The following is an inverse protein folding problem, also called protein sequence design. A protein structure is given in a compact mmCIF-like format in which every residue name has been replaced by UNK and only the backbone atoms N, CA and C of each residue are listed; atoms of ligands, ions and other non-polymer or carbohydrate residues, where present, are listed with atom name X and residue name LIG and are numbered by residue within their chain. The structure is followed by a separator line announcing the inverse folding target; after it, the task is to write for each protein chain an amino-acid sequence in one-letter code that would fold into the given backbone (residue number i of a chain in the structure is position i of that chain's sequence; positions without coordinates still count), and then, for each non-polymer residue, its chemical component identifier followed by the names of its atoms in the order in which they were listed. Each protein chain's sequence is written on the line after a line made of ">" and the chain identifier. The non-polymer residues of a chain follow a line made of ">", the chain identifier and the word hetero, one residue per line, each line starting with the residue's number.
data_IF_097235036221
#
_entry.id   IF_097235036221
#
_cell.length_a   1.000
_cell.length_b   1.000
_cell.length_c   1.000
_cell.angle_alpha   90.00
_cell.angle_beta   90.00
_cell.angle_gamma   90.00
#
_symmetry.space_group_name_H-M   'P 1'
#
loop_
_entity.id
_entity.type
_entity.pdbx_description
1 polymer ?
#
# COMPACT_ATOMS: atom_id res chain seq x y z
N UNK A 1 -43.26 25.40 48.65
CA UNK A 1 -42.45 24.69 48.23
C UNK A 1 -41.43 24.23 49.16
N UNK A 2 -41.03 22.93 49.45
CA UNK A 2 -40.48 22.17 50.20
C UNK A 2 -38.89 22.81 50.19
N UNK A 3 -37.93 22.74 50.66
CA UNK A 3 -36.48 23.10 51.16
C UNK A 3 -35.76 22.09 50.46
N UNK A 4 -36.21 21.02 50.32
CA UNK A 4 -36.29 19.67 49.68
C UNK A 4 -36.24 19.58 48.01
N UNK A 5 -37.44 20.22 47.53
CA UNK A 5 -37.81 20.39 46.13
C UNK A 5 -36.47 21.77 46.02
N UNK A 6 -36.50 22.77 46.23
CA UNK A 6 -35.38 23.13 45.72
C UNK A 6 -33.62 22.95 46.10
N UNK A 7 -33.42 21.69 46.91
CA UNK A 7 -32.03 21.47 46.96
C UNK A 7 -32.37 20.16 45.73
N UNK A 8 -33.52 19.61 44.87
CA UNK A 8 -33.27 18.86 44.04
C UNK A 8 -33.28 19.64 42.96
N UNK A 9 -33.90 20.70 42.71
CA UNK A 9 -33.70 21.23 41.13
C UNK A 9 -32.66 22.31 41.28
N UNK A 10 -31.74 23.00 42.00
CA UNK A 10 -30.38 23.21 41.89
C UNK A 10 -29.29 21.87 42.26
N UNK A 11 -29.28 21.16 42.30
CA UNK A 11 -28.51 19.54 42.32
C UNK A 11 -28.40 19.03 40.69
N UNK A 12 -29.36 19.38 39.63
CA UNK A 12 -29.41 18.81 38.82
C UNK A 12 -28.84 20.08 37.35
N UNK A 13 -28.79 21.09 37.53
CA UNK A 13 -28.06 21.90 36.62
C UNK A 13 -26.51 22.03 37.42
N UNK A 14 -26.17 21.49 38.30
CA UNK A 14 -24.50 21.76 38.81
C UNK A 14 -24.00 20.60 38.32
N UNK A 15 -24.95 19.38 38.10
CA UNK A 15 -24.26 18.18 37.70
C UNK A 15 -24.01 17.87 36.42
N UNK A 16 -25.42 18.55 35.51
CA UNK A 16 -25.33 19.08 34.36
C UNK A 16 -24.03 19.42 33.74
N UNK A 17 -23.47 20.89 34.53
CA UNK A 17 -22.17 21.35 34.19
C UNK A 17 -21.05 20.65 34.12
N UNK A 18 -21.00 19.47 35.05
CA UNK A 18 -20.11 18.79 35.26
C UNK A 18 -19.84 17.83 34.41
N UNK A 19 -21.02 17.46 33.98
CA UNK A 19 -20.97 16.48 32.91
C UNK A 19 -20.29 17.11 31.68
N UNK A 20 -21.17 17.91 31.27
CA UNK A 20 -20.80 18.88 30.39
C UNK A 20 -19.20 19.44 30.28
N UNK A 21 -18.66 19.89 31.23
CA UNK A 21 -17.20 19.95 31.11
C UNK A 21 -16.31 18.43 31.18
N UNK A 22 -16.84 17.36 31.85
CA UNK A 22 -16.08 16.43 31.18
C UNK A 22 -16.38 15.81 29.91
N UNK A 23 -17.63 15.91 29.18
CA UNK A 23 -17.47 15.66 27.92
C UNK A 23 -16.31 16.53 27.51
N UNK A 24 -16.55 17.73 27.02
CA UNK A 24 -15.30 18.52 26.60
C UNK A 24 -13.94 18.67 26.76
N UNK A 25 -13.52 18.26 28.21
CA UNK A 25 -12.09 17.30 28.43
C UNK A 25 -12.28 16.19 27.16
N UNK A 26 -12.98 15.16 27.46
CA UNK A 26 -12.78 13.97 26.89
C UNK A 26 -12.65 14.26 25.17
N UNK A 27 -13.11 15.18 24.80
CA UNK A 27 -13.43 15.46 23.38
C UNK A 27 -11.84 15.78 23.05
N UNK A 28 -11.32 17.02 23.62
CA UNK A 28 -10.49 17.51 23.66
C UNK A 28 -9.16 16.23 23.44
N UNK A 29 -9.15 15.28 24.66
CA UNK A 29 -7.60 14.87 25.01
C UNK A 29 -8.26 13.51 23.19
N UNK A 30 -9.24 13.30 23.12
CA UNK A 30 -9.60 12.11 21.54
C UNK A 30 -9.20 13.00 20.64
N UNK A 31 -9.34 13.94 20.22
CA UNK A 31 -8.72 15.04 19.27
C UNK A 31 -7.32 15.22 19.40
N UNK A 32 -6.78 15.40 20.47
CA UNK A 32 -5.06 15.19 20.28
C UNK A 32 -4.60 13.32 20.43
N UNK A 33 -5.37 12.54 20.87
CA UNK A 33 -5.27 11.04 20.46
C UNK A 33 -5.39 10.61 19.39
N UNK A 34 -6.16 11.03 18.63
CA UNK A 34 -6.44 10.95 16.95
C UNK A 34 -5.21 10.68 16.43
N UNK A 35 -4.90 11.81 16.13
CA UNK A 35 -3.41 11.91 15.33
C UNK A 35 -2.65 11.64 15.53
N UNK A 36 -2.31 10.79 16.73
CA UNK A 36 -0.95 9.93 17.08
C UNK A 36 -1.55 8.53 16.92
N UNK A 37 -2.76 8.36 17.03
CA UNK A 37 -2.99 6.29 16.30
C UNK A 37 -2.67 6.64 15.23
N UNK A 38 -3.61 7.37 14.38
CA UNK A 38 -3.18 7.82 12.91
C UNK A 38 -1.79 7.56 12.28
N UNK A 39 -0.66 8.25 13.26
CA UNK A 39 0.54 8.29 12.63
C UNK A 39 1.42 7.01 13.18
N UNK A 40 1.07 6.47 14.64
CA UNK A 40 1.45 5.37 14.96
C UNK A 40 0.86 4.02 13.92
N UNK A 41 -0.13 4.00 13.48
CA UNK A 41 -0.95 2.96 12.61
C UNK A 41 -0.10 3.02 10.71
N UNK A 42 0.36 4.61 10.79
CA UNK A 42 1.29 4.75 9.61
C UNK A 42 1.98 4.40 9.27
N UNK A 43 3.21 4.30 10.55
CA UNK A 43 4.71 3.92 10.86
C UNK A 43 5.05 2.38 11.14
N UNK A 44 3.61 1.64 11.69
CA UNK A 44 3.62 0.57 11.54
C UNK A 44 3.58 -0.26 10.13
N UNK A 45 2.47 0.35 9.47
CA UNK A 45 2.13 -0.70 8.19
C UNK A 45 3.29 -0.25 6.81
N UNK A 46 4.05 1.17 7.08
CA UNK A 46 5.19 0.82 6.25
C UNK A 46 6.28 0.46 6.76
N UNK A 47 6.62 -0.16 8.16
CA UNK A 47 7.74 -0.67 8.37
C UNK A 47 7.12 -2.57 8.26
N UNK A 48 5.54 -2.71 7.89
CA UNK A 48 6.02 -4.11 7.33
C UNK A 48 5.66 -3.86 5.59
N UNK A 49 5.06 -3.12 5.00
CA UNK A 49 5.41 -2.60 3.71
C UNK A 49 6.90 -3.13 3.24
N UNK A 50 7.66 -2.40 4.08
CA UNK A 50 8.84 -2.54 3.37
C UNK A 50 10.39 -4.45 3.66
N UNK A 51 9.53 -5.10 5.15
CA UNK A 51 9.70 -5.54 5.02
C UNK A 51 8.84 -7.36 4.31
N UNK A 52 7.95 -6.71 3.58
CA UNK A 52 7.86 -7.34 2.71
C UNK A 52 8.42 -7.03 1.08
N UNK A 53 8.35 -6.17 0.86
CA UNK A 53 9.43 -5.34 -0.44
C UNK A 53 10.51 -6.21 -0.05
N UNK A 54 11.63 -6.12 1.06
CA UNK A 54 12.97 -6.67 1.31
C UNK A 54 12.55 -8.70 0.99
N UNK A 55 11.97 -9.66 1.43
CA UNK A 55 11.27 -10.39 1.26
C UNK A 55 11.12 -10.84 -0.35
N UNK A 56 9.95 -10.05 -1.15
CA UNK A 56 9.98 -10.51 -2.31
C UNK A 56 10.99 -10.38 -3.35
N UNK A 57 12.15 -9.02 -3.54
CA UNK A 57 13.42 -9.17 -3.81
C UNK A 57 14.22 -9.72 -3.51
N UNK A 58 14.11 -10.45 -2.09
CA UNK A 58 15.50 -11.74 -1.83
C UNK A 58 15.27 -13.08 -2.59
N UNK A 59 13.71 -13.26 -2.78
CA UNK A 59 12.73 -14.17 -3.14
C UNK A 59 13.30 -14.13 -5.12
N UNK A 60 12.69 -13.50 -5.40
CA UNK A 60 13.19 -12.89 -7.04
C UNK A 60 14.66 -13.16 -7.38
N UNK A 61 15.75 -12.39 -6.42
CA UNK A 61 17.39 -12.10 -6.77
C UNK A 61 17.31 -13.91 -6.83
N UNK A 62 17.25 -14.68 -5.52
CA UNK A 62 17.70 -16.16 -5.65
C UNK A 62 17.32 -16.92 -6.93
N UNK A 63 15.62 -16.70 -7.01
CA UNK A 63 15.23 -17.50 -8.31
C UNK A 63 15.52 -17.53 -9.85
N UNK A 64 16.20 -15.79 -9.80
CA UNK A 64 16.96 -15.18 -10.86
C UNK A 64 17.97 -15.28 -11.04
N UNK A 65 19.17 -15.62 -9.98
CA UNK A 65 20.38 -15.22 -10.24
C UNK A 65 20.81 -13.89 -10.56
N UNK A 66 20.45 -12.95 -9.89
CA UNK A 66 20.54 -11.96 -10.56
C UNK A 66 20.53 -10.58 -9.44
N UNK A 67 21.49 -9.91 -9.30
CA UNK A 67 21.48 -8.41 -8.75
C UNK A 67 20.76 -8.04 -9.08
N UNK A 68 19.55 -7.10 -8.48
CA UNK A 68 18.32 -6.34 -8.71
C UNK A 68 19.31 -4.81 -8.52
N UNK A 69 18.84 -3.77 -9.71
CA UNK A 69 18.24 -2.40 -9.04
C UNK A 69 17.46 -1.88 -8.39
N UNK A 70 17.71 -1.65 -7.13
CA UNK A 70 16.23 -1.11 -6.03
C UNK A 70 15.78 -0.20 -6.16
N UNK A 71 14.97 0.55 -5.95
CA UNK A 71 13.74 1.61 -6.65
C UNK A 71 14.58 2.08 -7.74
N UNK A 72 14.87 1.40 -9.29
CA UNK A 72 14.66 1.81 -9.93
C UNK A 72 14.36 2.95 -11.05
N UNK A 73 14.96 3.62 -11.29
CA UNK A 73 13.89 4.64 -12.33
C UNK A 73 14.75 4.81 -13.52
N UNK A 74 14.41 3.62 -14.45
CA UNK A 74 14.68 3.30 -15.51
C UNK A 74 14.53 4.55 -16.88
N UNK A 75 15.64 4.87 -17.73
CA UNK A 75 14.98 6.41 -18.35
C UNK A 75 13.69 5.80 -19.33
N UNK A 76 13.63 4.89 -19.75
CA UNK A 76 12.60 4.45 -20.49
C UNK A 76 11.49 4.68 -19.81
N UNK A 77 11.20 4.60 -18.24
CA UNK A 77 10.24 4.47 -17.61
C UNK A 77 9.54 6.18 -17.41
N UNK A 78 9.86 6.76 -18.08
CA UNK A 78 9.86 8.73 -17.96
C UNK A 78 9.93 9.04 -16.46
N UNK A 79 10.60 9.22 -15.62
CA UNK A 79 10.38 9.20 -14.31
C UNK A 79 9.85 8.49 -13.27
N UNK A 80 9.05 7.12 -13.98
CA UNK A 80 8.20 6.60 -12.92
C UNK A 80 9.85 5.53 -12.10
N UNK A 81 9.30 5.14 -11.31
CA UNK A 81 9.74 4.14 -10.60
C UNK A 81 9.25 2.77 -9.94
N UNK A 82 10.34 1.62 -10.60
CA UNK A 82 10.45 0.11 -9.94
C UNK A 82 11.08 0.05 -8.45
N UNK A 83 10.34 -0.83 -8.00
CA UNK A 83 10.74 -1.36 -6.59
C UNK A 83 11.69 -2.05 -6.44
N UNK A 84 12.34 -3.10 -7.93
CA UNK A 84 13.35 -3.61 -8.45
C UNK A 84 13.23 -4.02 -9.36
N UNK A 85 14.69 -3.98 -10.10
CA UNK A 85 14.65 -4.30 -11.74
C UNK A 85 15.88 -5.52 -11.89
N UNK A 86 15.49 -6.51 -13.12
CA UNK A 86 16.23 -7.47 -13.24
C UNK A 86 16.69 -7.22 -14.42
N UNK A 87 17.79 -6.61 -15.07
CA UNK A 87 18.04 -5.87 -16.13
C UNK A 87 18.74 -6.87 -16.81
N UNK A 88 18.93 -7.84 -16.66
CA UNK A 88 19.68 -9.23 -17.59
C UNK A 88 18.15 -9.72 -17.78
N UNK A 89 17.64 -10.20 -16.87
CA UNK A 89 16.08 -11.03 -17.21
C UNK A 89 15.11 -10.39 -17.91
N UNK A 90 15.53 -8.95 -18.07
CA UNK A 90 14.41 -8.47 -18.71
C UNK A 90 13.33 -8.43 -17.14
N UNK A 91 12.73 -8.51 -16.32
CA UNK A 91 12.02 -8.69 -15.23
C UNK A 91 11.91 -7.29 -14.45
N UNK A 92 11.17 -6.27 -14.12
CA UNK A 92 10.68 -6.13 -13.34
C UNK A 92 9.86 -6.25 -12.09
N UNK A 93 9.93 -5.84 -10.84
CA UNK A 93 9.11 -6.33 -9.97
C UNK A 93 8.26 -5.29 -9.10
N UNK A 94 7.19 -5.30 -8.71
CA UNK A 94 6.34 -3.79 -8.65
C UNK A 94 5.41 -4.73 -7.19
N UNK A 95 5.66 -4.39 -5.70
CA UNK A 95 5.04 -4.33 -5.01
C UNK A 95 4.23 -4.13 -5.08
N UNK A 96 2.34 -4.02 -4.66
CA UNK A 96 0.97 -3.67 -4.76
C UNK A 96 0.54 -3.73 -3.20
N UNK A 97 0.78 -2.46 -2.77
CA UNK A 97 -0.07 -2.44 -1.19
C UNK A 97 -1.62 -1.90 -0.98
N UNK A 98 -1.84 -2.36 -0.13
CA UNK A 98 -2.93 -2.07 0.75
C UNK A 98 -3.91 -0.85 0.16
N UNK A 99 -3.33 0.18 0.14
CA UNK A 99 -3.73 1.91 -0.55
C UNK A 99 -4.03 1.33 -1.92
N UNK A 100 -3.75 0.45 -2.58
CA UNK A 100 -4.43 0.42 -4.00
C UNK A 100 -5.35 -0.56 -3.89
N UNK A 101 -6.11 -0.67 -2.83
CA UNK A 101 -7.32 -1.83 -3.12
C UNK A 101 -8.52 -1.23 -2.28
N UNK A 102 -8.30 -0.27 -1.17
CA UNK A 102 -8.50 -0.23 -0.32
C UNK A 102 -9.30 1.60 0.17
N UNK A 103 -10.63 1.88 -0.50
CA UNK A 103 -11.19 2.93 -0.60
C UNK A 103 -11.47 3.71 0.74
N UNK A 104 -10.66 3.07 1.51
CA UNK A 104 -10.96 3.51 3.20
C UNK A 104 -10.23 4.91 3.30
N UNK A 105 -11.75 5.46 4.34
CA UNK A 105 -12.29 6.58 3.94
C UNK A 105 -11.12 8.25 4.75
N UNK A 106 -9.82 7.21 5.49
CA UNK A 106 -9.01 7.43 6.17
C UNK A 106 -7.55 7.75 5.32
N UNK A 107 -7.21 7.14 4.99
CA UNK A 107 -6.00 7.18 3.58
C UNK A 107 -6.11 8.14 2.70
N UNK A 108 -6.74 8.05 1.89
CA UNK A 108 -7.72 8.75 0.60
C UNK A 108 -9.27 9.29 1.24
N UNK A 109 -8.98 10.77 1.30
CA UNK A 109 -10.52 11.58 1.15
C UNK A 109 -10.71 11.77 -0.10
N UNK A 110 -10.13 11.83 -1.32
CA UNK A 110 -9.91 11.58 -2.13
C UNK A 110 -9.99 10.79 -3.57
N UNK A 111 -10.84 10.69 -4.57
CA UNK A 111 -11.23 9.78 -5.22
C UNK A 111 -10.22 10.09 -6.33
N UNK A 112 -9.84 10.93 -6.69
CA UNK A 112 -8.66 11.54 -7.48
C UNK A 112 -7.39 10.82 -7.23
N UNK A 113 -7.11 10.96 -5.89
CA UNK A 113 -5.85 10.09 -5.87
C UNK A 113 -5.66 8.80 -6.51
N UNK A 114 -6.67 7.75 -5.85
CA UNK A 114 -6.80 6.93 -6.50
C UNK A 114 -7.16 6.40 -7.99
N UNK A 115 -7.46 7.45 -8.80
CA UNK A 115 -7.38 7.35 -10.17
C UNK A 115 -5.99 7.41 -10.57
N UNK A 116 -5.20 8.78 -10.06
CA UNK A 116 -3.40 8.86 -10.47
C UNK A 116 -3.06 7.04 -9.90
N UNK A 117 -2.91 6.52 -8.85
CA UNK A 117 -2.30 5.14 -8.52
C UNK A 117 -2.60 4.42 -9.90
N UNK A 118 -4.23 4.18 -10.03
CA UNK A 118 -4.28 3.14 -11.07
C UNK A 118 -3.57 3.44 -12.54
N UNK A 119 -3.78 4.89 -12.44
CA UNK A 119 -3.25 5.76 -14.24
C UNK A 119 -1.57 5.11 -13.79
N UNK A 120 -1.35 5.45 -13.05
CA UNK A 120 0.53 5.39 -13.21
C UNK A 120 0.59 3.99 -13.25
N UNK A 121 -0.04 2.70 -12.26
CA UNK A 121 0.28 1.30 -12.69
C UNK A 121 0.01 1.07 -14.08
N UNK A 122 -1.00 1.30 -14.59
CA UNK A 122 -1.16 1.03 -15.80
C UNK A 122 -0.24 1.94 -16.82
N UNK A 123 0.18 2.59 -16.46
CA UNK A 123 1.27 3.08 -17.56
C UNK A 123 2.14 2.54 -17.25
N UNK A 124 3.03 1.95 -15.90
CA UNK A 124 3.96 0.88 -15.95
C UNK A 124 4.10 -0.03 -16.57
N UNK A 125 2.90 -0.93 -16.69
CA UNK A 125 2.71 -2.16 -17.58
C UNK A 125 3.15 -1.94 -18.70
N UNK A 126 2.06 -0.56 -19.61
CA UNK A 126 2.21 -0.59 -20.72
C UNK A 126 3.58 -0.19 -21.46
N UNK A 127 4.45 0.85 -20.81
CA UNK A 127 5.62 0.43 -20.89
C UNK A 127 6.95 -0.25 -20.89
N UNK A 128 6.71 -0.83 -19.91
CA UNK A 128 7.40 -2.29 -19.29
C UNK A 128 7.05 -3.05 -20.78
N UNK A 129 6.07 -3.17 -21.21
CA UNK A 129 5.80 -4.28 -21.92
C UNK A 129 5.93 -3.97 -23.28
N UNK A 130 6.08 -2.76 -24.29
CA UNK A 130 6.56 -1.84 -25.01
C UNK A 130 8.03 -2.31 -24.98
N UNK A 131 8.36 -2.43 -24.14
CA UNK A 131 9.84 -2.33 -23.96
C UNK A 131 10.80 -3.76 -23.72
N UNK A 132 9.47 -4.78 -23.99
CA UNK A 132 10.10 -6.35 -23.80
C UNK A 132 10.44 -6.68 -22.15
N UNK A 133 9.91 -6.23 -21.39
CA UNK A 133 9.97 -5.98 -20.04
C UNK A 133 9.12 -6.85 -19.03
N UNK A 134 9.09 -8.10 -18.79
CA UNK A 134 7.85 -8.82 -17.77
C UNK A 134 7.54 -7.74 -16.22
N UNK A 135 6.50 -7.44 -16.34
CA UNK A 135 6.48 -6.68 -14.81
C UNK A 135 6.02 -8.16 -14.18
N UNK A 136 6.23 -8.24 -12.83
CA UNK A 136 5.94 -9.13 -11.95
C UNK A 136 5.34 -8.22 -10.68
N UNK A 137 3.93 -7.82 -10.53
CA UNK A 137 3.29 -7.56 -9.48
C UNK A 137 3.06 -8.08 -8.39
N UNK A 138 3.43 -8.10 -7.43
CA UNK A 138 3.00 -8.72 -6.28
C UNK A 138 2.56 -8.36 -4.92
N UNK A 139 1.06 -8.79 -4.63
CA UNK A 139 0.42 -7.97 -3.66
C UNK A 139 0.50 -8.29 -2.12
N UNK A 140 1.04 -7.33 -0.92
CA UNK A 140 1.18 -7.61 -0.05
C UNK A 140 0.61 -8.46 0.83
N UNK A 141 -0.66 -8.78 0.75
CA UNK A 141 -1.77 -9.90 0.92
C UNK A 141 -1.01 -11.11 0.36
N UNK A 142 -0.58 -11.09 -0.95
CA UNK A 142 0.29 -13.14 -1.55
C UNK A 142 0.92 -13.25 -0.86
N UNK A 143 1.28 -15.04 -0.71
CA UNK A 143 2.57 -15.37 -0.07
C UNK A 143 3.65 -15.16 -1.48
N UNK A 144 4.70 -14.62 -1.09
CA UNK A 144 5.51 -14.27 -2.26
C UNK A 144 6.66 -15.45 -2.60
N UNK A 145 6.79 -16.87 -1.71
CA UNK A 145 7.28 -17.94 -2.05
C UNK A 145 6.73 -18.83 -2.88
N UNK A 146 5.12 -18.44 -3.02
CA UNK A 146 4.54 -19.63 -4.31
C UNK A 146 3.98 -18.50 -5.41
N UNK A 147 3.59 -17.22 -4.88
CA UNK A 147 3.56 -16.54 -6.36
C UNK A 147 4.66 -15.99 -7.00
N UNK A 148 5.75 -15.49 -6.82
CA UNK A 148 7.11 -14.82 -7.67
C UNK A 148 7.45 -16.45 -8.42
N UNK A 149 7.48 -17.34 -7.72
CA UNK A 149 8.41 -18.64 -8.48
C UNK A 149 7.36 -19.15 -9.19
N UNK A 150 6.12 -19.26 -9.01
CA UNK A 150 5.25 -19.83 -9.93
C UNK A 150 4.69 -18.57 -11.03
N UNK A 151 5.17 -17.36 -10.88
CA UNK A 151 4.96 -16.38 -12.55
C UNK A 151 6.09 -16.17 -13.11
N UNK A 152 7.53 -16.43 -12.41
CA UNK A 152 9.19 -16.55 -13.17
C UNK A 152 8.89 -18.22 -13.99
N UNK A 153 8.33 -19.11 -13.58
CA UNK A 153 8.25 -19.94 -14.16
C UNK A 153 7.56 -20.15 -15.32
N UNK A 154 6.45 -19.72 -15.48
CA UNK A 154 5.48 -19.02 -16.70
C UNK A 154 6.24 -18.36 -17.28
N UNK A 155 7.17 -17.34 -16.82
CA UNK A 155 8.07 -16.26 -17.62
C UNK A 155 8.97 -17.27 -18.97
N UNK A 156 9.53 -18.06 -17.72
CA UNK A 156 10.48 -18.80 -18.27
C UNK A 156 9.60 -19.74 -19.22
N UNK A 157 8.43 -20.39 -18.87
CA UNK A 157 7.71 -21.49 -20.06
C UNK A 157 7.60 -20.54 -21.40
N UNK A 158 7.09 -19.19 -21.65
CA UNK A 158 6.90 -18.38 -22.81
C UNK A 158 8.14 -18.08 -22.80
N UNK A 159 9.32 -17.86 -22.84
CA UNK A 159 10.60 -17.73 -23.43
C UNK A 159 10.94 -18.58 -23.93
N UNK A 160 11.14 -20.40 -23.50
CA UNK A 160 11.47 -21.47 -24.12
C UNK A 160 10.20 -22.45 -24.94
N UNK A 161 9.14 -21.84 -25.40
CA UNK A 161 8.90 -21.93 -26.65
C UNK A 161 9.16 -21.56 -27.44
N UNK A 162 9.56 -22.69 -28.71
CA UNK A 162 9.54 -22.03 -30.16
C UNK A 162 8.75 -21.43 -30.68
N UNK A 163 9.14 -19.95 -30.64
CA UNK A 163 8.29 -19.45 -32.18
C UNK A 163 7.88 -20.37 -32.97
N UNK A 164 6.71 -20.87 -33.11
CA UNK A 164 5.83 -21.42 -34.30
C UNK A 164 5.83 -20.29 -35.10
N UNK A 165 7.05 -20.24 -36.09
CA UNK A 165 6.84 -19.16 -37.42
C UNK A 165 5.75 -19.82 -38.32
N UNK A 166 4.78 -18.77 -38.23
CA UNK A 166 3.80 -18.76 -38.85
C UNK A 166 4.86 -18.38 -40.46
N UNK A 167 4.62 -19.26 -40.98
CA UNK A 167 5.09 -19.28 -42.76
C UNK A 167 3.91 -18.53 -43.11
N UNK A 168 4.06 -17.10 -44.13
CA UNK A 168 3.07 -16.57 -44.37
C UNK A 168 3.07 -16.69 -45.99
#
# INVERSE_FOLDING_TARGET
>A
TSIAELKIGLQYPILFERIEATILKLETRNAKIKPIIEEFAKKSESKKNRKFQEKCILITQILLNEEPIVESRPSFLNGLELDAFFQKCQIALEIQGAQHRLHSTSWYKDVKKLEDIVNCDRKKRYICQDNGIFLLEVWYDEKPEIVIPKRIQKIKGFVNQPFRTFDL
#
